data_IF_997500312679
#
_entry.id   IF_997500312679
#
_cell.length_a   1.000
_cell.length_b   1.000
_cell.length_c   1.000
_cell.angle_alpha   90.00
_cell.angle_beta   90.00
_cell.angle_gamma   90.00
#
_symmetry.space_group_name_H-M   'P 1'
#
loop_
_entity.id
_entity.type
_entity.pdbx_description
1 polymer ?
#
# COMPACT_ATOMS: atom_id res chain seq x y z
N UNK A 1 -29.13 2.30 4.08
CA UNK A 1 -28.20 0.81 3.91
C UNK A 1 -27.27 0.33 4.11
N UNK A 2 -26.38 -0.84 4.64
CA UNK A 2 -25.22 -1.14 5.41
C UNK A 2 -25.11 -1.83 3.68
N UNK A 3 -23.91 -1.30 3.00
CA UNK A 3 -24.13 -2.02 1.92
C UNK A 3 -22.49 -3.18 1.96
N UNK A 4 -23.06 -3.93 1.94
CA UNK A 4 -22.52 -5.37 2.23
C UNK A 4 -21.31 -5.37 1.22
N UNK A 5 -20.46 -4.87 1.09
CA UNK A 5 -18.86 -5.11 0.06
C UNK A 5 -19.20 -6.57 -0.18
N UNK A 6 -19.40 -6.84 -1.90
CA UNK A 6 -18.75 -8.10 -2.25
C UNK A 6 -17.30 -8.76 -1.58
N UNK A 7 -17.78 -9.86 -0.90
CA UNK A 7 -16.57 -10.48 -0.27
C UNK A 7 -16.68 -11.64 -1.75
N UNK A 8 -15.31 -11.43 -2.41
CA UNK A 8 -15.23 -12.68 -3.32
C UNK A 8 -14.96 -13.93 -2.72
N UNK A 9 -15.88 -14.67 -2.19
CA UNK A 9 -15.49 -15.91 -1.89
C UNK A 9 -14.53 -16.69 -2.11
N UNK A 10 -13.30 -17.47 -1.93
CA UNK A 10 -12.62 -17.84 -2.69
C UNK A 10 -10.99 -17.07 -2.93
N UNK A 11 -11.30 -15.56 -3.35
CA UNK A 11 -9.99 -15.31 -3.55
C UNK A 11 -8.93 -14.94 -2.37
N UNK A 12 -7.90 -15.73 -2.36
CA UNK A 12 -6.84 -15.41 -1.19
C UNK A 12 -6.49 -13.96 -1.03
N UNK A 13 -6.24 -13.40 0.15
CA UNK A 13 -5.97 -11.88 0.37
C UNK A 13 -4.28 -12.17 -0.58
N UNK A 14 -4.34 -10.69 -1.17
CA UNK A 14 -3.31 -10.40 -1.87
C UNK A 14 -2.34 -9.15 -0.65
N UNK A 15 -1.00 -9.27 -0.96
CA UNK A 15 0.21 -8.55 0.32
C UNK A 15 -0.56 -6.90 0.10
N UNK A 16 -1.08 -7.03 -1.26
CA UNK A 16 -1.93 -5.72 -0.97
C UNK A 16 -3.11 -4.93 -0.04
N UNK A 17 -3.70 -6.35 0.09
CA UNK A 17 -4.88 -6.14 0.74
C UNK A 17 -4.59 -6.55 2.31
N UNK A 18 -2.98 -7.12 2.42
CA UNK A 18 -2.76 -7.39 3.91
C UNK A 18 -1.65 -6.14 4.16
N UNK A 19 -1.46 -5.28 3.31
CA UNK A 19 -0.72 -3.75 3.89
C UNK A 19 -2.10 -2.78 4.20
N UNK A 20 -2.82 -2.74 3.90
CA UNK A 20 -4.15 -1.61 3.45
C UNK A 20 -4.87 -2.32 4.86
N UNK A 21 -5.11 -3.37 5.47
CA UNK A 21 -5.37 -3.86 6.96
C UNK A 21 -4.59 -3.37 8.28
N UNK A 22 -3.26 -3.92 7.83
CA UNK A 22 -1.98 -3.78 8.61
C UNK A 22 -2.28 -1.89 9.05
N UNK A 23 -2.55 -1.13 8.08
CA UNK A 23 -2.33 0.18 7.66
C UNK A 23 -3.78 0.67 8.68
N UNK A 24 -4.62 0.05 8.13
CA UNK A 24 -6.01 0.32 8.77
C UNK A 24 -5.93 0.25 10.83
N UNK A 25 -5.00 -1.18 11.43
CA UNK A 25 -4.38 -1.12 12.48
C UNK A 25 -3.51 -0.95 12.64
N UNK A 26 -2.64 0.29 12.51
CA UNK A 26 -1.97 1.47 12.47
C UNK A 26 -0.30 0.12 12.55
N UNK A 27 -0.25 -0.32 11.95
CA UNK A 27 1.11 -1.20 11.42
C UNK A 27 1.59 -1.31 9.92
N UNK A 28 0.79 -0.47 9.22
CA UNK A 28 0.90 -0.25 7.78
C UNK A 28 2.95 -0.12 7.49
N UNK A 29 3.15 0.41 7.89
CA UNK A 29 5.29 0.49 8.07
C UNK A 29 5.80 -0.59 8.30
N UNK A 30 5.36 -1.42 9.24
CA UNK A 30 6.25 -2.79 9.45
C UNK A 30 5.35 -3.94 8.30
N UNK A 31 4.09 -3.65 8.62
CA UNK A 31 3.79 -4.81 7.39
C UNK A 31 4.33 -4.53 5.74
N UNK A 32 4.42 -2.95 5.54
CA UNK A 32 5.41 -2.75 3.99
C UNK A 32 7.15 -3.50 4.22
N UNK A 33 7.29 -3.39 5.58
CA UNK A 33 8.79 -3.99 5.48
C UNK A 33 8.66 -5.57 5.74
N UNK A 34 7.73 -5.93 6.23
CA UNK A 34 8.22 -7.79 6.11
C UNK A 34 7.61 -8.19 4.95
N UNK A 35 6.74 -7.49 4.15
CA UNK A 35 6.28 -7.89 2.84
C UNK A 35 7.28 -7.89 1.63
N UNK A 36 8.06 -6.57 1.60
CA UNK A 36 8.50 -6.45 0.63
C UNK A 36 9.93 -7.26 1.10
N UNK A 37 10.26 -7.36 2.18
CA UNK A 37 11.41 -8.70 2.53
C UNK A 37 10.68 -10.45 2.26
N UNK A 38 9.60 -10.29 2.61
CA UNK A 38 9.12 -11.18 2.15
C UNK A 38 9.37 -11.86 0.36
N UNK A 39 8.64 -10.69 -0.30
CA UNK A 39 8.40 -11.17 -1.71
C UNK A 39 9.92 -10.93 -2.06
N UNK A 40 10.69 -10.07 -1.90
CA UNK A 40 11.74 -9.09 -2.74
C UNK A 40 13.16 -9.94 -2.28
N UNK A 41 13.26 -10.53 -0.86
CA UNK A 41 14.43 -11.07 -0.74
C UNK A 41 14.41 -12.73 -0.33
N UNK A 42 13.50 -12.42 0.51
CA UNK A 42 13.33 -14.18 0.99
C UNK A 42 12.31 -14.87 -0.18
N UNK A 43 12.00 -14.32 -1.60
CA UNK A 43 11.69 -15.01 -2.76
C UNK A 43 10.36 -16.13 -2.48
N UNK A 44 9.53 -15.57 -1.83
CA UNK A 44 8.27 -16.26 -1.18
C UNK A 44 7.32 -15.53 -2.18
N UNK A 45 7.84 -15.78 -3.52
CA UNK A 45 6.46 -14.87 -4.67
C UNK A 45 5.43 -15.44 -4.80
N UNK A 46 5.03 -16.73 -4.17
CA UNK A 46 3.77 -17.46 -4.12
C UNK A 46 2.60 -16.98 -3.39
N UNK A 47 1.37 -18.05 -3.69
CA UNK A 47 0.61 -17.45 -2.67
C UNK A 47 1.03 -17.27 -1.08
N UNK A 48 0.97 -16.40 -0.60
CA UNK A 48 0.54 -15.83 1.36
C UNK A 48 -0.53 -16.91 1.76
N UNK A 49 -0.42 -18.21 1.33
CA UNK A 49 -0.89 -19.07 2.80
C UNK A 49 -1.42 -18.34 4.23
N UNK A 50 -2.47 -19.32 4.68
CA UNK A 50 -2.75 -19.17 5.62
C UNK A 50 -1.51 -19.17 6.88
N UNK A 51 -0.84 -20.07 6.72
CA UNK A 51 0.43 -20.33 7.73
C UNK A 51 1.33 -19.34 7.46
N UNK A 52 1.49 -18.64 6.49
CA UNK A 52 2.59 -17.47 6.00
C UNK A 52 2.12 -16.51 5.88
N UNK A 53 1.03 -16.31 6.34
CA UNK A 53 0.06 -15.04 7.05
C UNK A 53 -0.02 -14.68 8.03
N UNK A 54 -0.35 -15.60 8.82
CA UNK A 54 -0.17 -15.68 10.25
C UNK A 54 1.45 -15.56 10.76
N UNK A 55 2.45 -16.12 10.42
CA UNK A 55 3.41 -15.56 10.86
C UNK A 55 4.04 -14.03 10.51
N UNK A 56 3.37 -13.65 9.18
CA UNK A 56 3.67 -12.38 8.59
C UNK A 56 2.92 -10.99 9.81
N UNK A 57 1.51 -11.29 10.47
CA UNK A 57 0.81 -10.57 10.80
C UNK A 57 1.41 -10.72 12.36
N UNK A 58 1.82 -11.82 13.01
CA UNK A 58 2.26 -12.10 14.37
C UNK A 58 3.69 -11.22 14.47
N UNK A 59 4.52 -11.31 13.91
CA UNK A 59 5.89 -10.57 13.14
C UNK A 59 5.74 -9.06 13.36
N UNK A 60 4.83 -8.60 12.87
CA UNK A 60 4.27 -7.14 12.86
C UNK A 60 3.43 -6.88 14.51
N UNK A 61 3.28 -7.72 15.38
CA UNK A 61 2.88 -7.37 16.45
C UNK A 61 1.48 -7.15 16.37
N UNK A 62 0.64 -7.72 15.49
CA UNK A 62 -0.83 -8.10 15.22
C UNK A 62 -1.67 -9.28 15.53
N UNK A 63 -2.76 -9.41 16.07
CA UNK A 63 -3.50 -10.74 16.59
C UNK A 63 -4.21 -11.42 14.93
N UNK A 64 -3.70 -12.41 14.88
CA UNK A 64 -4.20 -12.87 13.50
C UNK A 64 -5.66 -13.51 13.25
N UNK A 65 -6.57 -13.16 14.39
CA UNK A 65 -7.71 -13.61 14.34
C UNK A 65 -8.42 -12.19 13.79
N UNK A 66 -7.95 -10.44 14.56
CA UNK A 66 -8.46 -9.93 14.12
C UNK A 66 -8.52 -9.21 12.89
N UNK A 67 -7.35 -9.49 12.61
CA UNK A 67 -6.37 -9.34 11.21
C UNK A 67 -7.40 -10.11 10.10
N UNK A 68 -7.47 -12.00 10.31
CA UNK A 68 -8.39 -12.17 9.45
C UNK A 68 -9.76 -11.71 9.18
N UNK A 69 -10.60 -11.47 10.50
CA UNK A 69 -11.83 -10.54 10.56
C UNK A 69 -12.01 -9.56 9.55
N UNK A 70 -11.01 -9.24 10.08
CA UNK A 70 -10.82 -7.52 9.19
C UNK A 70 -10.81 -6.99 7.75
N UNK A 71 -9.89 -8.11 6.99
CA UNK A 71 -9.60 -9.04 5.80
C UNK A 71 -11.14 -9.25 5.10
N UNK A 72 -11.53 -10.23 6.17
CA UNK A 72 -12.85 -10.68 5.76
C UNK A 72 -14.06 -9.78 5.37
N UNK A 73 -13.80 -8.34 6.21
CA UNK A 73 -14.93 -7.51 5.92
C UNK A 73 -14.94 -7.02 4.20
N UNK A 74 -13.90 -7.18 3.51
CA UNK A 74 -13.62 -6.35 2.11
C UNK A 74 -13.15 -4.62 2.31
N UNK A 75 -12.90 -4.41 3.58
CA UNK A 75 -12.95 -2.61 3.63
C UNK A 75 -11.01 -3.15 2.59
N UNK A 76 -10.40 -3.22 3.13
CA UNK A 76 -9.22 -3.68 2.61
C UNK A 76 -8.83 -3.49 1.02
N UNK A 77 -9.55 -4.47 0.27
CA UNK A 77 -9.83 -5.07 -1.19
C UNK A 77 -10.64 -3.74 -1.95
N UNK A 78 -11.21 -3.38 -1.16
CA UNK A 78 -12.23 -1.54 -1.33
C UNK A 78 -10.57 -0.44 -0.98
N UNK A 79 -9.97 -0.64 -0.31
CA UNK A 79 -8.74 0.40 -0.30
C UNK A 79 -8.00 0.60 -1.64
N UNK A 80 -7.79 -0.70 -1.80
CA UNK A 80 -6.64 -1.26 -2.87
C UNK A 80 -7.12 -0.44 -3.88
N UNK A 81 -8.53 -1.05 -4.37
CA UNK A 81 -9.12 -0.44 -5.54
C UNK A 81 -9.15 1.09 -5.60
N UNK A 82 -9.43 1.72 -5.01
CA UNK A 82 -9.88 2.95 -5.12
C UNK A 82 -8.74 3.86 -4.98
N UNK A 83 -7.47 3.29 -4.29
CA UNK A 83 -5.91 3.72 -4.82
C UNK A 83 -5.70 3.20 -5.85
N UNK A 84 -6.10 2.18 -6.97
CA UNK A 84 -5.98 1.79 -8.20
C UNK A 84 -6.74 3.24 -9.33
N UNK A 85 -7.95 3.55 -8.74
CA UNK A 85 -8.69 4.22 -9.45
C UNK A 85 -8.34 5.44 -9.40
N UNK A 86 -7.18 6.28 -8.17
CA UNK A 86 -7.24 7.15 -8.24
C UNK A 86 -5.45 7.20 -9.03
N UNK A 87 -4.49 6.43 -8.90
CA UNK A 87 -3.55 6.49 -9.81
C UNK A 87 -3.91 6.77 -11.17
N UNK A 88 -4.85 5.82 -12.09
CA UNK A 88 -5.56 6.13 -13.02
C UNK A 88 -5.83 7.36 -13.40
N UNK A 89 -6.43 8.37 -12.72
CA UNK A 89 -6.92 9.37 -12.94
C UNK A 89 -5.97 10.38 -12.66
N UNK A 90 -4.80 10.29 -12.06
CA UNK A 90 -3.60 10.69 -12.62
C UNK A 90 -2.81 10.69 -13.48
N UNK A 91 -2.70 9.65 -14.18
CA UNK A 91 -2.01 8.66 -15.01
C UNK A 91 -0.70 8.11 -14.63
N UNK A 92 -0.95 7.54 -13.37
CA UNK A 92 0.35 6.77 -13.12
C UNK A 92 0.69 6.09 -13.82
N UNK A 93 2.14 6.13 -14.37
CA UNK A 93 2.98 5.62 -15.86
C UNK A 93 3.33 4.05 -15.09
N UNK A 94 3.98 4.30 -13.83
CA UNK A 94 4.15 3.30 -13.23
C UNK A 94 4.85 3.18 -12.14
N UNK A 95 5.45 2.39 -11.24
CA UNK A 95 5.67 2.46 -10.01
C UNK A 95 7.50 2.16 -9.59
N UNK A 96 8.23 2.80 -8.66
CA UNK A 96 7.68 4.02 -7.88
C UNK A 96 6.82 5.16 -8.59
N UNK A 97 6.04 5.80 -7.82
CA UNK A 97 5.61 7.25 -8.68
C UNK A 97 5.20 7.78 -7.21
N UNK A 98 5.65 9.55 -7.30
CA UNK A 98 5.32 10.47 -6.23
C UNK A 98 4.14 11.70 -7.04
N UNK A 99 3.11 12.36 -6.30
CA UNK A 99 2.55 13.36 -6.46
C UNK A 99 3.06 14.32 -5.00
N UNK A 100 3.02 15.49 -5.18
CA UNK A 100 3.82 16.44 -4.56
C UNK A 100 3.16 17.30 -4.79
N UNK A 101 2.68 18.04 -3.76
CA UNK A 101 2.01 19.11 -3.97
C UNK A 101 0.24 19.36 -4.18
N UNK A 102 -0.27 18.00 -4.39
CA UNK A 102 -1.68 17.50 -5.27
C UNK A 102 -1.45 17.44 -6.60
N UNK A 103 -0.48 18.01 -7.06
CA UNK A 103 -0.38 18.10 -8.95
C UNK A 103 1.07 18.25 -9.48
N UNK A 104 2.10 18.20 -8.58
CA UNK A 104 3.74 17.81 -9.77
C UNK A 104 3.32 16.81 -9.57
N UNK A 105 3.50 15.78 -10.41
CA UNK A 105 3.69 14.13 -10.25
C UNK A 105 4.98 13.94 -10.62
N UNK A 106 5.78 12.93 -10.03
CA UNK A 106 7.01 12.55 -10.68
C UNK A 106 7.09 10.63 -10.75
N UNK A 107 6.97 10.57 -11.74
CA UNK A 107 6.67 9.05 -12.75
C UNK A 107 7.99 8.92 -13.24
N UNK A 108 7.78 7.18 -14.17
CA UNK A 108 8.69 6.70 -15.04
C UNK A 108 10.46 6.79 -14.55
N UNK A 109 10.98 7.36 -15.90
CA UNK A 109 12.44 7.67 -16.14
C UNK A 109 13.06 9.22 -14.98
N UNK A 110 12.01 9.85 -14.88
CA UNK A 110 11.61 11.32 -13.68
C UNK A 110 11.56 10.91 -12.32
N UNK A 111 11.43 9.73 -11.88
CA UNK A 111 11.16 9.14 -10.55
C UNK A 111 12.65 9.16 -9.95
N UNK A 112 13.50 9.99 -9.68
CA UNK A 112 14.66 9.66 -9.06
C UNK A 112 15.12 10.14 -7.61
N UNK A 113 15.46 10.26 -6.85
CA UNK A 113 15.59 10.53 -5.53
C UNK A 113 16.22 11.99 -5.88
N UNK A 114 17.12 12.43 -6.81
CA UNK A 114 17.90 13.75 -6.78
C UNK A 114 16.38 14.74 -7.32
N UNK A 115 15.31 14.11 -8.41
CA UNK A 115 13.95 15.10 -9.29
C UNK A 115 13.60 15.42 -8.04
N UNK A 116 13.02 14.31 -7.08
CA UNK A 116 12.23 14.38 -6.15
C UNK A 116 12.51 15.57 -5.04
N UNK A 117 13.85 15.46 -4.65
CA UNK A 117 14.78 16.42 -4.06
C UNK A 117 14.35 18.00 -4.25
N UNK A 118 14.85 18.24 -5.73
CA UNK A 118 14.98 19.52 -6.40
C UNK A 118 13.45 19.77 -6.30
N UNK A 119 12.92 18.93 -6.36
CA UNK A 119 10.72 19.84 -7.01
C UNK A 119 11.09 20.17 -5.64
N UNK A 120 11.13 19.30 -4.55
CA UNK A 120 10.22 19.79 -3.24
C UNK A 120 11.14 20.57 -2.78
N UNK A 121 12.66 21.14 -2.51
CA UNK A 121 13.57 22.39 -2.58
C UNK A 121 12.68 23.64 -3.10
N UNK A 122 12.41 23.56 -4.55
CA UNK A 122 11.75 24.39 -5.23
C UNK A 122 10.51 24.71 -4.85
N UNK A 123 9.61 23.89 -4.27
CA UNK A 123 8.47 24.44 -3.46
C UNK A 123 8.45 25.14 -2.31
N UNK A 124 9.43 24.60 -1.41
CA UNK A 124 9.51 24.80 -0.11
C UNK A 124 10.74 26.25 -0.34
N UNK A 125 11.04 26.63 -1.20
CA UNK A 125 11.74 28.44 -1.41
C UNK A 125 10.59 29.15 -1.82
N UNK A 126 10.09 28.55 -2.78
CA UNK A 126 9.09 29.69 -3.29
C UNK A 126 7.94 29.93 -2.25
N UNK A 127 7.48 28.68 -1.33
CA UNK A 127 6.42 28.81 -0.16
C UNK A 127 7.09 30.75 1.10
N UNK A 128 8.38 30.05 1.40
CA UNK A 128 9.24 31.28 1.83
C UNK A 128 9.35 33.22 1.41
N UNK A 129 8.87 32.98 -0.01
CA UNK A 129 8.93 34.32 -0.76
C UNK A 129 7.29 34.75 -0.40
N UNK A 130 6.50 34.55 -0.25
CA UNK A 130 5.21 34.90 0.01
C UNK A 130 5.16 35.04 1.67
#
# INVERSE_FOLDING_TARGET
>A
MMVGFPVIRGKLPTPFDMYEQAKMMGKGNEMKTVLFRTIHKDKIDGVLDRSIREVLIREVGLDPKAFEDGMASGKPAKAVEDGKRWGERIKVSSTPSILLDGNIKVDGPNMTPDNVIMIIRSILENDKKK
#
